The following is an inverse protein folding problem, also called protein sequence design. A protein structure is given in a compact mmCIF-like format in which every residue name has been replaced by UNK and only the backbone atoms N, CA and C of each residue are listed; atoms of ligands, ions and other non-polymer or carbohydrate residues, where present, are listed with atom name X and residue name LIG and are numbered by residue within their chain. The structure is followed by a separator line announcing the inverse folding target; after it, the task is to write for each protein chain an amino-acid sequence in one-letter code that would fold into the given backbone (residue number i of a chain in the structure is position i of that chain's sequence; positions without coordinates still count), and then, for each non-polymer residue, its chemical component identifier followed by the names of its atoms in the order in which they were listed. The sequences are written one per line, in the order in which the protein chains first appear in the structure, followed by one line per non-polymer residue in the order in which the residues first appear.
data_IF_611487943855
#
_entry.id   IF_611487943855
#
_cell.length_a   1.000
_cell.length_b   1.000
_cell.length_c   1.000
_cell.angle_alpha   90.00
_cell.angle_beta   90.00
_cell.angle_gamma   90.00
#
_symmetry.space_group_name_H-M   'P 1'
#
loop_
_entity.id
_entity.type
_entity.pdbx_description
1 polymer ?
#
# COMPACT_ATOMS: atom_id res chain seq x y z
N UNK A 1 13.65 -11.72 -0.43
CA UNK A 1 12.19 -12.30 -1.11
C UNK A 1 12.16 -13.81 -0.98
N UNK A 2 13.17 -14.03 0.41
CA UNK A 2 13.04 -15.73 0.43
C UNK A 2 13.32 -16.77 -0.50
N UNK A 3 14.26 -16.66 -1.44
CA UNK A 3 14.35 -17.13 -3.03
C UNK A 3 12.95 -17.34 -3.53
N UNK A 4 11.67 -16.70 -3.97
CA UNK A 4 10.23 -16.87 -4.25
C UNK A 4 10.84 -16.84 -5.56
N UNK A 5 10.93 -17.70 -6.34
CA UNK A 5 10.86 -17.71 -7.88
C UNK A 5 10.06 -16.78 -8.51
N UNK A 6 9.42 -16.75 -8.05
CA UNK A 6 8.50 -15.50 -9.17
C UNK A 6 9.02 -13.93 -9.25
N UNK A 7 9.82 -13.58 -8.26
CA UNK A 7 10.41 -12.52 -8.35
C UNK A 7 11.07 -12.08 -9.51
N UNK A 8 11.95 -13.57 -10.32
CA UNK A 8 12.97 -13.35 -11.19
C UNK A 8 12.30 -13.79 -12.48
N UNK A 9 11.50 -14.35 -12.47
CA UNK A 9 10.49 -14.93 -13.59
C UNK A 9 9.19 -14.36 -14.29
N UNK A 10 8.77 -13.30 -12.92
CA UNK A 10 7.43 -12.36 -13.35
C UNK A 10 7.53 -11.54 -14.41
N UNK A 11 7.05 -11.22 -15.33
CA UNK A 11 7.37 -9.98 -16.50
C UNK A 11 7.17 -8.86 -15.90
N UNK A 12 6.40 -8.34 -14.71
CA UNK A 12 6.37 -7.14 -14.73
C UNK A 12 6.50 -6.88 -12.82
N UNK A 13 7.77 -6.83 -12.40
CA UNK A 13 7.68 -6.39 -10.50
C UNK A 13 6.96 -5.14 -10.34
N UNK A 14 5.90 -5.09 -9.40
CA UNK A 14 5.51 -3.86 -8.73
C UNK A 14 6.07 -3.89 -7.80
N UNK A 15 6.36 -2.51 -7.02
CA UNK A 15 6.91 -2.74 -5.59
C UNK A 15 5.83 -1.20 -5.23
N UNK A 16 5.37 -1.46 -4.44
CA UNK A 16 4.39 -0.34 -3.99
C UNK A 16 4.98 0.35 -2.59
N UNK A 17 5.18 2.00 -2.37
CA UNK A 17 5.81 2.18 -1.41
C UNK A 17 4.59 3.12 -0.31
N UNK A 18 5.09 3.17 0.65
CA UNK A 18 4.23 3.61 1.96
C UNK A 18 4.79 5.14 1.98
N UNK A 19 4.54 6.15 1.50
CA UNK A 19 4.69 7.38 1.52
C UNK A 19 4.74 8.39 2.57
N UNK A 20 5.91 8.21 3.84
CA UNK A 20 6.24 8.63 5.10
C UNK A 20 5.90 10.12 5.16
N UNK A 21 6.67 11.08 4.30
CA UNK A 21 6.84 12.59 4.26
C UNK A 21 4.92 12.78 3.98
N UNK A 22 4.73 12.63 3.08
CA UNK A 22 3.51 13.34 2.39
C UNK A 22 2.65 13.25 2.95
N UNK A 23 2.23 12.41 4.28
CA UNK A 23 1.11 12.65 4.98
C UNK A 23 1.38 13.96 6.38
N UNK A 24 2.53 14.44 6.33
CA UNK A 24 3.26 15.44 7.34
C UNK A 24 2.92 16.80 6.61
N UNK A 25 2.22 17.64 7.71
CA UNK A 25 2.27 19.11 7.33
C UNK A 25 2.48 20.04 6.68
N UNK A 26 3.99 19.92 7.13
CA UNK A 26 4.94 20.19 6.75
C UNK A 26 5.87 20.41 5.15
N UNK A 27 5.00 19.04 4.57
CA UNK A 27 5.59 18.56 3.28
C UNK A 27 4.52 19.43 2.35
N UNK A 28 3.74 20.06 2.64
CA UNK A 28 2.51 20.78 1.79
C UNK A 28 1.48 19.72 0.98
N UNK A 29 2.17 18.35 1.08
CA UNK A 29 1.24 17.24 -0.28
C UNK A 29 -0.25 17.26 0.55
N UNK A 30 -0.58 17.70 1.91
CA UNK A 30 -1.91 17.33 2.44
C UNK A 30 -2.63 18.55 1.69
N UNK A 31 -2.25 19.84 1.97
CA UNK A 31 -2.83 20.93 1.81
C UNK A 31 -2.88 21.16 -0.16
N UNK A 32 -1.83 21.10 -0.84
CA UNK A 32 -1.94 20.52 -1.94
C UNK A 32 -3.09 19.97 -2.33
N UNK A 33 -3.65 18.60 -2.12
CA UNK A 33 -4.21 17.72 -1.91
C UNK A 33 -6.13 18.24 -2.02
N UNK A 34 -5.86 19.36 -0.71
CA UNK A 34 -7.60 19.84 -0.54
C UNK A 34 -7.81 20.97 -1.62
N UNK A 35 -6.93 21.74 -1.56
CA UNK A 35 -6.97 22.83 -2.59
C UNK A 35 -7.09 22.47 -4.18
N UNK A 36 -6.99 21.32 -4.52
CA UNK A 36 -7.41 20.72 -5.88
C UNK A 36 -8.85 20.43 -6.11
N UNK A 37 -9.67 20.46 -4.79
CA UNK A 37 -10.93 20.23 -4.74
C UNK A 37 -12.09 21.33 -4.80
N UNK A 38 -11.40 22.02 -5.14
CA UNK A 38 -12.02 23.80 -5.51
C UNK A 38 -13.07 24.17 -4.46
N UNK A 39 -12.55 23.99 -3.39
CA UNK A 39 -13.78 23.88 -1.91
C UNK A 39 -12.77 26.10 -1.25
N UNK A 40 -14.16 26.21 -0.46
CA UNK A 40 -13.72 27.72 0.23
C UNK A 40 -12.43 27.49 0.61
N UNK A 41 -11.51 28.71 1.07
CA UNK A 41 -10.54 28.55 1.76
C UNK A 41 -10.73 27.98 3.61
N UNK A 42 -11.43 28.18 3.57
CA UNK A 42 -12.19 28.14 5.13
C UNK A 42 -12.40 26.26 5.64
N UNK A 43 -13.03 25.90 4.47
CA UNK A 43 -12.88 24.24 4.60
C UNK A 43 -12.09 23.43 4.52
N UNK A 44 -11.15 24.14 3.44
CA UNK A 44 -9.17 23.77 3.44
C UNK A 44 -8.53 23.82 4.78
N UNK A 45 -8.86 24.95 5.42
CA UNK A 45 -7.84 25.35 6.79
C UNK A 45 -9.10 24.00 8.12
N UNK A 46 -9.64 24.11 8.09
CA UNK A 46 -10.56 22.88 8.68
C UNK A 46 -9.98 22.07 8.41
N UNK A 47 -10.04 21.06 7.34
CA UNK A 47 -9.61 19.66 6.90
C UNK A 47 -8.21 19.47 7.40
N UNK A 48 -7.07 20.34 7.16
CA UNK A 48 -6.03 20.65 7.09
C UNK A 48 -5.63 20.32 8.67
N UNK A 49 -6.49 21.06 9.28
CA UNK A 49 -6.46 21.31 11.18
C UNK A 49 -6.73 19.95 11.34
N UNK A 50 -7.81 19.31 10.92
CA UNK A 50 -8.27 18.28 11.58
C UNK A 50 -7.39 17.10 11.21
N UNK A 51 -6.57 17.18 10.15
CA UNK A 51 -5.37 15.77 9.56
C UNK A 51 -4.45 16.18 10.61
N UNK A 52 -3.90 17.59 10.66
CA UNK A 52 -2.86 17.70 11.42
C UNK A 52 -3.26 17.20 12.88
N UNK A 53 -4.28 17.32 13.54
CA UNK A 53 -4.88 16.79 15.21
C UNK A 53 -4.68 15.07 14.80
N UNK A 54 -5.12 14.50 13.91
CA UNK A 54 -5.63 13.29 13.84
C UNK A 54 -3.87 12.46 13.37
N UNK A 55 -2.66 13.59 12.79
CA UNK A 55 -1.06 12.53 13.24
C UNK A 55 -0.55 13.09 14.94
N UNK A 56 -0.92 14.22 15.14
CA UNK A 56 -0.67 14.43 16.77
C UNK A 56 -1.44 13.46 17.60
N UNK A 57 -2.02 13.06 17.19
CA UNK A 57 -2.77 12.44 18.64
C UNK A 57 -2.62 10.91 18.73
N UNK A 58 -2.48 10.42 17.14
CA UNK A 58 -2.99 9.03 16.66
C UNK A 58 -1.39 8.62 15.75
N UNK A 59 -0.79 9.42 15.67
CA UNK A 59 0.17 9.08 14.41
C UNK A 59 1.49 9.56 15.03
N UNK A 60 1.77 9.96 15.75
CA UNK A 60 2.90 10.80 16.51
C UNK A 60 4.68 10.03 16.10
N UNK A 61 4.79 8.87 15.25
CA UNK A 61 5.92 8.81 14.84
C UNK A 61 5.67 8.08 13.61
N UNK A 62 6.61 8.38 13.21
CA UNK A 62 6.90 7.28 11.73
C UNK A 62 6.86 6.25 11.37
N UNK A 63 6.85 5.29 12.82
CA UNK A 63 6.53 3.83 12.56
C UNK A 63 4.76 3.75 12.67
N UNK A 64 3.96 4.35 13.50
CA UNK A 64 2.66 4.97 13.05
C UNK A 64 2.09 5.13 12.00
N UNK A 65 2.87 6.36 11.48
CA UNK A 65 2.58 7.06 10.19
C UNK A 65 2.86 5.99 8.89
N UNK A 66 4.20 4.76 8.86
CA UNK A 66 4.34 3.94 8.22
C UNK A 66 3.38 2.64 8.04
N UNK A 67 2.98 2.10 9.49
CA UNK A 67 1.67 1.52 9.84
C UNK A 67 0.45 2.05 9.30
N UNK A 68 0.12 2.86 9.23
CA UNK A 68 -1.22 3.90 8.31
C UNK A 68 -1.43 3.92 7.30
N UNK A 69 -0.19 4.60 6.51
CA UNK A 69 0.02 4.37 5.03
C UNK A 69 0.48 3.09 4.40
N UNK A 70 0.55 2.24 5.20
CA UNK A 70 0.70 0.82 4.30
C UNK A 70 -0.77 -0.02 4.28
N UNK A 71 -1.56 0.26 4.99
CA UNK A 71 -2.89 0.03 4.97
C UNK A 71 -3.27 1.07 3.78
N UNK A 72 -3.26 1.86 3.25
CA UNK A 72 -3.57 2.54 2.23
C UNK A 72 -3.21 1.49 0.91
N UNK A 73 -1.85 1.43 1.23
CA UNK A 73 -1.26 0.53 -0.57
C UNK A 73 -1.93 -0.54 -0.73
N UNK A 74 -2.74 -1.09 0.77
CA UNK A 74 -3.36 -2.51 0.45
C UNK A 74 -4.73 -1.93 -0.67
N UNK A 75 -4.95 -1.03 -0.53
CA UNK A 75 -6.02 -0.75 -1.35
C UNK A 75 -5.50 -0.90 -3.30
N UNK A 76 -4.72 -0.33 -3.12
CA UNK A 76 -4.04 -0.13 -4.64
C UNK A 76 -3.82 -1.55 -5.22
N UNK A 77 -2.97 -2.17 -4.14
CA UNK A 77 -2.74 -3.92 -4.30
C UNK A 77 -3.65 -4.52 -5.02
N UNK A 78 -5.23 -4.33 -4.05
CA UNK A 78 -6.01 -5.12 -4.34
C UNK A 78 -6.85 -5.02 -5.42
N UNK A 79 -6.74 -3.27 -5.96
CA UNK A 79 -7.71 -3.35 -7.20
C UNK A 79 -6.99 -3.46 -8.23
N UNK A 80 -5.49 -3.58 -8.18
CA UNK A 80 -4.29 -3.90 -9.61
C UNK A 80 -4.24 -5.41 -9.54
N UNK A 81 -4.45 -6.17 -8.07
CA UNK A 81 -4.46 -7.84 -8.38
C UNK A 81 -5.96 -8.15 -9.12
N UNK A 82 -6.88 -7.62 -9.15
CA UNK A 82 -8.38 -8.11 -9.47
C UNK A 82 -7.87 -7.84 -10.85
N UNK A 83 -7.93 -6.33 -11.04
CA UNK A 83 -8.09 -6.07 -12.76
C UNK A 83 -7.66 -6.59 -13.50
N UNK A 84 -5.99 -6.89 -13.02
CA UNK A 84 -5.18 -8.28 -13.50
C UNK A 84 -5.67 -9.60 -13.68
N UNK A 85 -6.47 -9.71 -12.89
CA UNK A 85 -7.23 -11.25 -12.64
C UNK A 85 -8.20 -11.31 -13.85
N UNK A 86 -8.75 -10.28 -14.14
CA UNK A 86 -10.03 -9.99 -14.63
C UNK A 86 -8.83 -10.01 -16.43
N UNK A 87 -8.01 -9.30 -16.87
CA UNK A 87 -7.69 -9.52 -17.97
C UNK A 87 -6.65 -10.54 -18.16
N UNK A 88 -6.68 -12.08 -17.13
CA UNK A 88 -6.28 -13.12 -17.16
C UNK A 88 -4.43 -13.30 -16.88
N UNK A 89 -4.07 -11.97 -16.09
CA UNK A 89 -2.86 -11.74 -15.58
C UNK A 89 -3.01 -12.49 -14.21
N UNK A 90 -1.74 -13.07 -13.89
CA UNK A 90 -1.45 -13.56 -12.60
C UNK A 90 -0.71 -12.80 -11.71
N UNK A 91 -1.37 -12.45 -10.51
CA UNK A 91 -0.63 -11.94 -9.56
C UNK A 91 -0.01 -12.61 -7.83
N UNK A 92 1.01 -12.12 -7.59
CA UNK A 92 0.75 -12.71 -6.30
C UNK A 92 1.38 -11.42 -5.43
N UNK A 93 0.95 -11.32 -4.05
CA UNK A 93 0.99 -10.49 -3.32
C UNK A 93 2.31 -11.32 -2.26
N UNK A 94 4.01 -10.18 -2.09
CA UNK A 94 4.86 -10.40 -1.48
C UNK A 94 5.03 -9.93 -0.02
N UNK A 95 4.97 -10.24 1.11
CA UNK A 95 5.56 -9.61 2.05
C UNK A 95 6.69 -10.49 2.92
N UNK A 96 6.98 -11.67 2.48
CA UNK A 96 7.75 -11.96 2.76
C UNK A 96 9.28 -12.01 2.49
N UNK A 97 9.70 -10.49 2.78
CA UNK A 97 11.16 -10.21 2.08
C UNK A 97 12.02 -9.45 3.64
N UNK A 98 13.59 -9.48 3.38
CA UNK A 98 14.41 -8.54 4.23
C UNK A 98 13.88 -7.58 3.56
N UNK A 99 12.94 -6.21 4.37
CA UNK A 99 12.58 -5.12 3.90
C UNK A 99 14.07 -3.74 4.17
N UNK A 100 14.85 -4.23 4.70
CA UNK A 100 15.86 -3.21 4.89
C UNK A 100 16.81 -3.33 3.74
N UNK A 101 17.17 -4.72 3.56
CA UNK A 101 17.62 -4.99 1.87
C UNK A 101 17.12 -4.23 0.36
N UNK A 102 15.71 -4.49 0.21
CA UNK A 102 15.56 -3.96 -0.38
C UNK A 102 15.25 -3.22 -0.90
N UNK A 103 14.94 -1.93 0.69
CA UNK A 103 14.71 -0.16 0.73
C UNK A 103 16.17 0.25 0.14
N UNK A 104 17.10 -0.82 0.51
CA UNK A 104 18.52 -0.09 0.43
C UNK A 104 19.40 -0.42 -1.14
N UNK A 105 18.50 -1.78 -2.00
CA UNK A 105 18.62 -1.97 -2.96
C UNK A 105 17.83 -0.66 -3.85
N UNK A 106 16.72 -0.65 -3.64
CA UNK A 106 16.04 0.79 -4.06
C UNK A 106 16.51 1.59 -4.48
N UNK A 107 17.69 2.00 -3.22
CA UNK A 107 18.30 3.48 -2.79
C UNK A 107 17.11 4.22 -2.51
N UNK A 108 16.31 3.64 -1.22
CA UNK A 108 15.04 4.56 -1.31
C UNK A 108 15.47 5.71 -0.03
N UNK A 109 14.92 6.99 -0.03
CA UNK A 109 14.56 7.98 0.78
C UNK A 109 14.04 7.58 2.18
N UNK A 110 14.61 6.70 3.17
CA UNK A 110 13.18 6.34 3.92
C UNK A 110 13.23 7.20 4.85
N UNK A 111 13.19 8.47 4.84
CA UNK A 111 12.70 9.43 5.34
C UNK A 111 10.97 10.09 4.47
N UNK A 112 11.28 9.72 3.19
CA UNK A 112 10.14 9.82 2.42
C UNK A 112 9.22 8.61 2.24
N UNK A 113 10.10 7.64 1.92
CA UNK A 113 9.05 6.10 1.41
C UNK A 113 9.37 5.45 2.13
N UNK A 114 9.06 4.01 2.41
CA UNK A 114 9.16 3.15 3.26
C UNK A 114 8.58 1.83 2.13
N UNK A 115 9.08 0.73 2.42
CA UNK A 115 8.68 -0.90 1.21
C UNK A 115 7.53 -1.50 2.21
N UNK A 116 6.39 -1.33 1.27
CA UNK A 116 5.19 -2.07 2.01
C UNK A 116 5.12 -3.39 1.47
N UNK A 117 4.48 -3.40 -0.04
CA UNK A 117 4.19 -4.68 -0.51
C UNK A 117 5.33 -4.58 -1.84
N UNK A 118 5.43 -6.19 -2.61
CA UNK A 118 6.04 -6.37 -3.90
C UNK A 118 4.67 -7.53 -4.08
N UNK A 119 4.54 -7.08 -5.75
CA UNK A 119 3.64 -7.78 -6.61
C UNK A 119 4.41 -8.18 -8.05
N UNK A 120 4.95 -8.99 -7.87
CA UNK A 120 5.55 -9.97 -9.45
C UNK A 120 3.67 -10.12 -10.05
N UNK A 121 3.57 -10.07 -11.50
CA UNK A 121 2.67 -9.87 -12.38
C UNK A 121 3.21 -10.47 -13.97
N UNK A 122 2.45 -11.49 -14.36
CA UNK A 122 2.84 -12.24 -15.54
C UNK A 122 1.69 -13.20 -15.67
N UNK A 123 2.38 -14.79 -16.39
CA UNK A 123 1.72 -15.85 -16.69
C UNK A 123 2.05 -17.30 -16.19
N UNK A 124 1.13 -17.71 -15.56
CA UNK A 124 1.52 -19.22 -15.14
C UNK A 124 2.05 -19.97 -16.13
N UNK A 125 2.55 -21.05 -16.09
CA UNK A 125 3.19 -21.73 -16.80
C UNK A 125 2.80 -23.51 -16.23
N UNK A 126 2.50 -23.61 -14.86
CA UNK A 126 1.56 -24.37 -14.98
C UNK A 126 0.49 -24.30 -14.33
N UNK A 127 -0.32 -25.67 -14.24
CA UNK A 127 -2.00 -25.66 -13.81
C UNK A 127 -2.12 -24.79 -12.60
N UNK A 128 -3.15 -23.78 -12.29
CA UNK A 128 -2.96 -23.53 -10.88
C UNK A 128 -3.35 -24.51 -9.91
N UNK A 129 -2.88 -24.85 -8.66
CA UNK A 129 -3.12 -25.57 -7.80
C UNK A 129 -4.99 -25.28 -7.09
N UNK A 130 -5.26 -26.05 -6.84
CA UNK A 130 -7.08 -25.71 -5.90
C UNK A 130 -7.17 -25.04 -4.86
N UNK A 131 -7.70 -23.89 -4.83
CA UNK A 131 -7.77 -22.87 -4.78
C UNK A 131 -8.73 -22.95 -3.07
N UNK A 132 -7.94 -23.41 -1.76
CA UNK A 132 -8.32 -23.73 -0.35
C UNK A 132 -9.19 -22.15 0.03
N UNK A 133 -10.27 -22.28 0.33
CA UNK A 133 -10.55 -21.50 1.46
C UNK A 133 -12.20 -21.73 2.27
N UNK A 134 -11.63 -21.00 3.42
CA UNK A 134 -12.28 -21.15 4.71
C UNK A 134 -13.96 -20.88 4.20
N UNK A 135 -14.67 -21.69 4.59
CA UNK A 135 -15.96 -20.88 4.67
C UNK A 135 -16.92 -19.98 5.22
N UNK A 136 -17.92 -19.51 4.69
CA UNK A 136 -17.98 -17.68 4.82
C UNK A 136 -18.47 -17.15 6.45
N UNK A 137 -19.06 -18.76 7.20
CA UNK A 137 -19.29 -18.44 8.39
C UNK A 137 -18.21 -18.78 9.28
N UNK A 138 -16.94 -19.07 9.04
CA UNK A 138 -15.38 -18.27 9.59
C UNK A 138 -14.90 -17.52 9.53
N UNK A 139 -15.42 -16.64 8.75
CA UNK A 139 -14.89 -15.61 8.26
C UNK A 139 -15.85 -14.55 8.47
N UNK A 140 -17.01 -14.15 8.48
CA UNK A 140 -17.36 -13.10 8.76
C UNK A 140 -18.87 -13.68 9.19
N UNK A 141 -19.20 -12.51 10.31
CA UNK A 141 -20.29 -12.56 11.44
C UNK A 141 -21.18 -11.26 11.09
N UNK A 142 -22.51 -11.81 11.02
CA UNK A 142 -23.43 -10.79 10.53
C UNK A 142 -24.09 -10.34 11.91
N UNK A 143 -23.86 -9.25 12.43
CA UNK A 143 -24.79 -8.60 13.37
C UNK A 143 -25.95 -7.99 12.91
N UNK A 144 -27.41 -8.36 13.92
CA UNK A 144 -28.43 -7.81 13.55
C UNK A 144 -29.04 -6.88 14.35
#
# INVERSE_FOLDING_TARGET
CWNQPQITTCSHLVVILAAIDAVKPESGVVERKFKRREMPQEKVDFYINLYASHLANTLSSDENIYSWTAKQTGIAMGNMMTAAAIKGVDSCAIEGFEKEKVEEILGLDLTKYRLSVIIPFGYRINEQSSQLREPLENVVEFIK
#
